data_IF_549971064792
#
_entry.id   IF_549971064792
#
_cell.length_a   1.000
_cell.length_b   1.000
_cell.length_c   1.000
_cell.angle_alpha   90.00
_cell.angle_beta   90.00
_cell.angle_gamma   90.00
#
_symmetry.space_group_name_H-M   'P 1'
#
loop_
_entity.id
_entity.type
_entity.pdbx_description
1 polymer ?
#
# COMPACT_ATOMS: atom_id res chain seq x y z
N UNK A 1 -18.81 -10.67 83.06
CA UNK A 1 -17.38 -9.72 82.92
C UNK A 1 -17.15 -9.95 81.47
N UNK A 2 -18.16 -9.45 80.12
CA UNK A 2 -18.32 -8.17 80.33
C UNK A 2 -17.56 -7.09 79.48
N UNK A 3 -17.16 -6.88 78.51
CA UNK A 3 -16.81 -5.40 78.21
C UNK A 3 -16.53 -5.91 76.73
N UNK A 4 -17.74 -5.16 75.97
CA UNK A 4 -18.00 -3.65 75.18
C UNK A 4 -17.39 -3.69 73.96
N UNK A 5 -18.09 -3.57 72.91
CA UNK A 5 -17.64 -3.28 71.65
C UNK A 5 -16.63 -1.77 71.60
N UNK A 6 -15.78 -1.70 70.62
CA UNK A 6 -15.48 -0.57 69.75
C UNK A 6 -15.73 -0.66 68.24
N UNK A 7 -16.53 -0.24 67.66
CA UNK A 7 -16.49 0.07 66.15
C UNK A 7 -15.50 1.38 65.11
N UNK A 8 -14.76 0.57 64.63
CA UNK A 8 -13.46 1.44 64.42
C UNK A 8 -14.17 1.36 62.84
N UNK A 9 -13.81 2.98 61.95
CA UNK A 9 -14.98 3.30 61.01
C UNK A 9 -13.99 3.28 60.02
N UNK A 10 -14.09 2.33 58.95
CA UNK A 10 -13.47 2.32 57.50
C UNK A 10 -14.27 3.04 56.72
N UNK A 11 -12.88 4.56 56.22
CA UNK A 11 -13.00 5.48 55.55
C UNK A 11 -12.58 5.21 54.01
N UNK A 12 -13.49 5.14 53.10
CA UNK A 12 -12.90 4.69 51.77
C UNK A 12 -12.15 5.82 51.03
N UNK A 13 -10.81 5.65 51.26
CA UNK A 13 -9.38 6.40 50.25
C UNK A 13 -10.53 6.26 49.17
N UNK A 14 -10.89 7.23 48.55
CA UNK A 14 -10.97 7.65 46.66
C UNK A 14 -9.94 7.61 46.42
N UNK A 15 -9.14 6.26 45.31
CA UNK A 15 -8.83 6.56 44.75
C UNK A 15 -9.49 6.74 43.25
N UNK A 16 -9.37 7.62 43.02
CA UNK A 16 -9.63 8.54 41.66
C UNK A 16 -8.34 8.51 40.91
N UNK A 17 -8.33 7.05 39.77
CA UNK A 17 -7.55 7.14 38.79
C UNK A 17 -7.69 7.70 37.62
N UNK A 18 -7.37 8.94 37.69
CA UNK A 18 -7.35 9.82 36.75
C UNK A 18 -6.64 8.91 35.47
N UNK A 19 -7.76 8.53 34.19
CA UNK A 19 -7.30 8.04 33.54
C UNK A 19 -5.90 8.83 32.68
N UNK A 20 -4.93 8.97 33.00
CA UNK A 20 -3.59 8.97 32.10
C UNK A 20 -3.75 8.84 30.51
N UNK A 21 -3.61 10.12 30.20
CA UNK A 21 -3.74 10.40 28.57
C UNK A 21 -2.73 9.56 28.01
N UNK A 22 -2.92 7.73 27.67
CA UNK A 22 -1.52 7.65 26.54
C UNK A 22 -1.05 8.31 26.00
N UNK A 23 0.51 8.95 25.98
CA UNK A 23 0.74 9.67 24.92
C UNK A 23 0.39 8.99 23.36
N UNK A 24 -0.21 10.24 22.96
CA UNK A 24 -0.65 10.42 21.87
C UNK A 24 0.81 10.29 20.79
N UNK A 25 1.21 9.11 20.36
CA UNK A 25 2.29 8.67 19.62
C UNK A 25 1.84 9.65 18.13
N UNK A 26 2.49 10.92 18.03
CA UNK A 26 2.42 11.63 16.68
C UNK A 26 3.13 10.59 15.63
N UNK A 27 1.96 10.59 14.35
CA UNK A 27 2.72 10.30 13.44
C UNK A 27 3.87 10.61 13.02
N UNK A 28 5.03 9.89 12.97
CA UNK A 28 6.20 10.09 12.64
C UNK A 28 5.98 10.78 11.06
N UNK A 29 7.07 12.05 10.84
CA UNK A 29 7.29 12.67 9.60
C UNK A 29 7.67 11.63 8.41
N UNK A 30 6.86 11.59 7.56
CA UNK A 30 6.74 10.70 6.30
C UNK A 30 8.44 11.48 5.13
N UNK A 31 8.56 12.81 5.40
CA UNK A 31 9.87 13.44 4.43
C UNK A 31 10.97 12.91 5.31
N UNK A 32 10.93 13.14 6.72
CA UNK A 32 12.17 12.90 7.72
C UNK A 32 12.34 11.66 7.88
N UNK A 33 11.76 10.40 8.03
CA UNK A 33 11.53 9.28 8.42
C UNK A 33 12.32 8.08 6.51
N UNK A 34 11.59 9.06 5.51
CA UNK A 34 12.55 8.38 4.35
C UNK A 34 13.66 8.94 4.22
N UNK A 35 14.13 10.33 4.29
CA UNK A 35 15.14 10.65 4.41
C UNK A 35 16.11 10.29 4.83
N UNK A 36 16.23 10.20 6.44
CA UNK A 36 17.07 9.06 7.10
C UNK A 36 17.22 7.56 6.56
N UNK A 37 16.36 7.10 5.78
CA UNK A 37 16.92 5.61 5.60
C UNK A 37 17.64 5.71 4.03
N UNK A 38 17.06 7.01 2.92
CA UNK A 38 17.66 6.73 1.62
C UNK A 38 19.24 7.73 1.62
N UNK A 39 19.82 8.12 2.74
CA UNK A 39 21.04 8.12 2.83
C UNK A 39 21.75 7.62 3.30
N UNK A 40 21.22 6.19 3.69
CA UNK A 40 22.01 4.94 4.38
C UNK A 40 22.93 4.20 3.04
N UNK A 41 21.66 4.08 2.29
CA UNK A 41 22.02 3.27 1.03
C UNK A 41 22.66 3.39 -0.15
N UNK A 42 23.64 2.46 -0.34
CA UNK A 42 24.75 2.69 -1.79
C UNK A 42 23.67 2.73 -3.30
N UNK A 43 23.38 4.28 -2.95
CA UNK A 43 22.43 4.87 -4.27
C UNK A 43 22.86 4.17 -5.32
N UNK A 44 24.25 4.49 -5.45
CA UNK A 44 25.11 4.02 -6.83
C UNK A 44 24.62 2.43 -7.53
N UNK A 45 25.22 1.93 -6.24
CA UNK A 45 24.31 0.39 -6.27
C UNK A 45 23.29 0.18 -6.84
N UNK A 46 22.36 0.96 -6.16
CA UNK A 46 20.86 0.29 -6.09
C UNK A 46 20.19 1.12 -7.42
N UNK A 47 20.91 1.95 -7.78
CA UNK A 47 20.57 2.09 -9.61
C UNK A 47 21.09 1.52 -10.60
N UNK A 48 22.57 0.92 -10.48
CA UNK A 48 23.10 0.10 -11.05
C UNK A 48 22.14 -1.21 -11.25
N UNK A 49 21.90 -1.80 -9.90
CA UNK A 49 20.50 -3.18 -10.23
C UNK A 49 19.48 -3.03 -10.74
N UNK A 50 18.64 -1.57 -10.44
CA UNK A 50 17.30 -1.57 -11.11
C UNK A 50 17.39 -1.14 -12.30
N UNK A 51 18.83 -0.62 -13.18
CA UNK A 51 18.84 -0.38 -14.33
C UNK A 51 19.40 -2.26 -14.83
N UNK A 52 20.00 -2.50 -14.46
CA UNK A 52 20.88 -4.44 -14.70
C UNK A 52 19.45 -5.14 -14.99
N UNK A 53 18.42 -5.37 -13.72
CA UNK A 53 17.34 -5.80 -13.34
C UNK A 53 16.23 -5.28 -14.37
N UNK A 54 16.50 -4.35 -15.36
CA UNK A 54 15.49 -4.14 -16.61
C UNK A 54 14.02 -2.98 -15.42
N UNK A 55 14.69 -2.14 -14.62
CA UNK A 55 13.80 -1.44 -14.26
C UNK A 55 12.87 -2.29 -12.77
N UNK A 56 13.75 -3.30 -12.19
CA UNK A 56 13.07 -3.81 -10.88
C UNK A 56 14.09 -3.46 -9.82
N UNK A 57 13.81 -3.43 -8.60
CA UNK A 57 14.35 -3.49 -7.48
C UNK A 57 13.70 -4.13 -6.28
N UNK A 58 14.60 -4.95 -5.51
CA UNK A 58 13.70 -5.39 -3.95
C UNK A 58 14.96 -4.92 -3.10
N UNK A 59 14.48 -3.77 -1.89
CA UNK A 59 15.03 -4.13 -0.70
C UNK A 59 14.13 -4.92 0.72
N UNK A 60 14.35 -5.22 1.32
CA UNK A 60 14.10 -6.12 2.18
C UNK A 60 14.08 -5.39 3.40
N UNK A 61 14.80 -4.47 3.73
CA UNK A 61 15.04 -3.23 4.84
C UNK A 61 15.08 -2.16 4.43
N UNK A 62 13.53 -1.54 4.31
CA UNK A 62 13.42 0.11 3.36
C UNK A 62 13.02 1.14 4.38
N UNK A 63 11.66 1.05 5.06
CA UNK A 63 10.97 1.90 5.64
C UNK A 63 11.56 1.94 7.19
N UNK A 64 11.87 3.09 7.57
CA UNK A 64 12.05 3.07 9.43
C UNK A 64 10.73 2.02 10.04
N UNK A 65 11.31 2.10 10.92
CA UNK A 65 10.43 0.90 11.82
C UNK A 65 9.48 1.69 12.52
N UNK A 66 9.46 3.04 12.74
CA UNK A 66 8.46 3.87 13.12
C UNK A 66 7.27 4.21 11.92
N UNK A 67 7.66 3.98 10.96
CA UNK A 67 6.59 4.43 9.54
C UNK A 67 5.83 2.55 9.19
N UNK A 68 6.66 1.87 9.51
CA UNK A 68 6.35 0.55 9.57
C UNK A 68 4.94 0.08 10.44
N UNK A 69 5.50 0.30 12.13
CA UNK A 69 4.57 0.53 13.06
C UNK A 69 2.98 1.14 12.69
N UNK A 70 3.77 2.44 12.20
CA UNK A 70 2.43 3.28 11.38
C UNK A 70 1.60 2.50 10.73
N UNK A 71 2.15 2.32 9.84
CA UNK A 71 1.72 1.70 8.42
C UNK A 71 0.43 -0.03 8.95
N UNK A 72 1.26 -0.74 9.81
CA UNK A 72 0.68 -1.81 10.60
C UNK A 72 -0.76 -1.94 10.89
N UNK A 73 -0.44 -0.53 11.85
CA UNK A 73 -1.64 -0.16 12.73
C UNK A 73 -2.65 0.81 11.60
N UNK A 74 -2.63 1.02 11.13
CA UNK A 74 -3.53 1.56 9.63
C UNK A 74 -3.94 0.48 9.10
N UNK A 75 -3.44 -0.24 8.54
CA UNK A 75 -4.03 -1.38 7.80
C UNK A 75 -4.79 -2.44 8.71
N UNK A 76 -4.54 -2.64 10.26
CA UNK A 76 -5.29 -3.20 11.25
C UNK A 76 -6.78 -2.28 11.45
N UNK A 77 -6.75 -1.42 11.64
CA UNK A 77 -7.62 -0.61 11.90
C UNK A 77 -8.54 0.03 10.76
N UNK A 78 -7.85 -0.32 9.43
CA UNK A 78 -9.05 -0.90 8.18
C UNK A 78 -9.44 -1.88 7.39
N UNK A 79 -9.83 -2.87 8.91
CA UNK A 79 -9.55 -4.57 8.20
C UNK A 79 -11.81 -4.26 7.89
N UNK A 80 -12.34 -3.43 8.71
CA UNK A 80 -13.48 -3.10 8.88
C UNK A 80 -13.91 -2.52 7.24
N UNK A 81 -13.23 -1.95 6.48
CA UNK A 81 -13.26 -1.57 5.50
C UNK A 81 -12.46 -2.05 4.05
N UNK A 82 -12.26 -3.56 4.15
CA UNK A 82 -11.59 -4.13 3.24
C UNK A 82 -13.33 -4.39 2.19
N UNK A 83 -13.23 -4.33 1.19
CA UNK A 83 -14.22 -4.58 -0.17
C UNK A 83 -13.16 -5.84 -0.79
N UNK A 84 -14.08 -6.90 -0.60
CA UNK A 84 -13.96 -8.18 -1.38
C UNK A 84 -14.28 -8.30 -3.50
N UNK A 85 -13.03 -8.59 -3.46
CA UNK A 85 -13.70 -8.34 -4.88
C UNK A 85 -13.17 -10.10 -5.68
N UNK A 86 -13.89 -10.59 -6.34
CA UNK A 86 -13.54 -11.80 -6.65
C UNK A 86 -13.70 -11.94 -8.21
N UNK A 87 -12.55 -12.42 -8.99
CA UNK A 87 -12.90 -12.69 -10.99
C UNK A 87 -12.02 -14.12 -10.93
N UNK A 88 -13.29 -14.85 -11.23
CA UNK A 88 -12.95 -16.47 -11.45
C UNK A 88 -11.70 -16.73 -12.18
N UNK A 89 -10.42 -17.38 -11.53
CA UNK A 89 -9.32 -17.54 -12.20
C UNK A 89 -8.30 -17.02 -12.36
N UNK A 90 -8.61 -15.73 -12.08
CA UNK A 90 -7.70 -14.40 -11.83
C UNK A 90 -7.35 -13.95 -10.33
N UNK A 91 -7.96 -13.69 -9.96
CA UNK A 91 -8.05 -12.51 -8.81
C UNK A 91 -9.32 -12.56 -7.58
N UNK A 92 -8.30 -13.24 -6.34
CA UNK A 92 -9.66 -13.39 -5.43
C UNK A 92 -8.73 -12.37 -4.05
N UNK A 93 -9.35 -11.66 -3.24
CA UNK A 93 -8.75 -10.89 -2.09
C UNK A 93 -9.69 -9.41 -1.94
N UNK A 94 -9.43 -8.96 -0.72
CA UNK A 94 -9.83 -7.48 -0.23
C UNK A 94 -8.85 -6.88 -0.49
N UNK A 95 -9.35 -5.33 -0.46
CA UNK A 95 -8.65 -4.19 -0.82
C UNK A 95 -9.71 -2.82 -0.23
N UNK A 96 -8.68 -2.22 0.56
CA UNK A 96 -8.80 -0.42 0.60
C UNK A 96 -8.32 -0.01 -0.39
N UNK A 97 -9.39 0.98 -0.77
CA UNK A 97 -9.64 2.27 -1.74
C UNK A 97 -8.43 3.62 -1.22
N UNK A 98 -7.99 4.62 -2.15
CA UNK A 98 -7.64 5.69 -1.64
C UNK A 98 -8.25 6.79 -0.78
N UNK A 99 -9.92 6.39 -1.57
CA UNK A 99 -10.86 7.43 -0.62
C UNK A 99 -10.88 7.23 0.79
N UNK A 100 -11.02 5.68 0.88
CA UNK A 100 -10.84 5.53 2.65
C UNK A 100 -9.95 5.55 3.13
N UNK A 101 -8.53 5.15 2.64
CA UNK A 101 -7.05 5.73 2.91
C UNK A 101 -7.42 7.08 3.37
N UNK A 102 -7.23 8.16 2.64
CA UNK A 102 -7.61 9.29 2.91
C UNK A 102 -8.07 10.04 4.12
N UNK A 103 -9.29 8.99 4.61
CA UNK A 103 -10.38 9.49 5.12
C UNK A 103 -10.01 8.69 6.73
N UNK A 104 -9.28 8.21 7.01
CA UNK A 104 -9.23 7.29 7.84
C UNK A 104 -7.93 6.66 8.23
N UNK A 105 -6.72 6.51 7.25
CA UNK A 105 -5.47 6.80 7.65
C UNK A 105 -4.39 7.69 6.44
N UNK A 106 -4.55 9.18 6.82
CA UNK A 106 -4.20 10.09 6.20
C UNK A 106 -2.43 10.45 5.87
N UNK A 107 -2.00 9.15 7.06
CA UNK A 107 -0.28 9.03 7.00
C UNK A 107 0.03 8.39 5.91
N UNK A 108 -0.97 7.29 5.46
CA UNK A 108 -0.46 6.92 4.13
C UNK A 108 -0.03 7.57 2.68
N UNK A 109 -1.49 8.31 2.64
CA UNK A 109 -1.08 9.72 1.89
C UNK A 109 -0.10 10.75 2.03
N UNK A 110 0.16 11.02 2.63
CA UNK A 110 1.35 11.61 3.70
C UNK A 110 2.73 11.14 3.16
N UNK A 111 2.97 9.90 2.91
CA UNK A 111 4.23 9.34 2.71
C UNK A 111 4.09 8.92 1.16
N UNK A 112 3.00 8.61 0.39
CA UNK A 112 2.36 8.68 -0.86
C UNK A 112 3.40 10.21 -1.23
N UNK A 113 3.00 11.09 -0.84
CA UNK A 113 3.24 12.73 -1.26
C UNK A 113 4.92 12.81 -0.76
N UNK A 114 5.50 12.21 0.06
CA UNK A 114 6.56 12.27 0.25
C UNK A 114 7.81 12.44 -0.93
N UNK A 115 8.24 14.04 -0.70
CA UNK A 115 9.12 14.69 -1.72
C UNK A 115 10.52 14.09 -1.93
N UNK A 116 10.58 13.10 -0.35
CA UNK A 116 12.59 12.59 -0.29
C UNK A 116 12.30 10.95 -1.34
N UNK A 117 10.74 10.44 -0.58
CA UNK A 117 10.11 9.06 -1.10
C UNK A 117 10.86 9.50 -3.14
N UNK A 118 9.87 10.62 -3.62
CA UNK A 118 9.77 10.71 -5.36
C UNK A 118 11.03 11.30 -5.88
N UNK A 119 11.56 11.93 -5.08
CA UNK A 119 13.20 12.60 -5.11
C UNK A 119 13.99 11.32 -5.07
N UNK A 120 14.25 10.26 -4.38
CA UNK A 120 14.83 8.78 -4.14
C UNK A 120 14.48 7.74 -5.45
N UNK A 121 13.10 8.00 -6.00
CA UNK A 121 13.23 7.05 -6.69
C UNK A 121 13.08 7.41 -8.26
N UNK A 122 13.08 9.13 -8.39
CA UNK A 122 13.82 9.62 -9.36
C UNK A 122 15.23 8.98 -9.48
N UNK A 123 16.32 9.71 -8.61
CA UNK A 123 17.34 9.03 -8.94
C UNK A 123 17.48 7.74 -9.23
N UNK A 124 16.96 6.73 -8.96
CA UNK A 124 16.64 5.41 -9.40
C UNK A 124 16.80 5.07 -10.78
N UNK A 125 15.33 5.81 -10.89
CA UNK A 125 15.08 5.65 -12.51
C UNK A 125 15.41 6.35 -13.29
N UNK A 126 15.83 7.60 -13.33
CA UNK A 126 16.72 8.58 -13.78
C UNK A 126 15.83 9.44 -14.84
N UNK A 127 14.10 9.18 -13.69
CA UNK A 127 12.78 10.23 -14.89
C UNK A 127 12.49 10.84 -13.77
N UNK A 128 11.42 11.93 -14.31
CA UNK A 128 10.63 12.37 -13.39
C UNK A 128 9.25 11.78 -13.01
N UNK A 129 9.33 11.41 -11.88
CA UNK A 129 8.00 11.15 -11.11
C UNK A 129 6.88 12.05 -10.99
N UNK A 130 5.50 11.99 -11.15
CA UNK A 130 4.97 13.06 -10.53
C UNK A 130 3.79 12.03 -9.97
N UNK A 131 2.90 12.40 -9.00
CA UNK A 131 1.34 11.87 -8.33
C UNK A 131 0.15 11.20 -9.18
N UNK A 132 0.27 10.56 -9.22
CA UNK A 132 -1.14 10.09 -10.32
C UNK A 132 -2.07 11.03 -9.80
N UNK A 133 -3.07 11.28 -11.25
CA UNK A 133 -4.63 12.26 -10.61
C UNK A 133 -5.06 12.15 -9.77
N UNK A 134 -5.52 13.29 -9.08
CA UNK A 134 -6.55 13.33 -7.79
C UNK A 134 -7.97 12.25 -8.02
N UNK A 135 -8.46 12.15 -9.20
CA UNK A 135 -9.25 11.10 -9.25
C UNK A 135 -8.71 9.91 -9.82
N UNK A 136 -7.71 9.24 -10.17
CA UNK A 136 -7.03 7.76 -9.92
C UNK A 136 -7.41 7.21 -8.95
N UNK A 137 -8.24 6.52 -8.63
CA UNK A 137 -8.68 5.72 -7.07
C UNK A 137 -7.23 4.77 -7.43
N UNK A 138 -6.58 4.19 -8.49
CA UNK A 138 -5.11 3.13 -8.26
C UNK A 138 -3.76 3.91 -7.51
N UNK A 139 -4.05 5.47 -7.34
CA UNK A 139 -2.48 6.05 -6.84
C UNK A 139 -2.13 5.57 -6.03
N UNK A 140 -3.49 4.75 -4.99
CA UNK A 140 -2.71 4.09 -4.23
C UNK A 140 -3.41 3.49 -3.24
N UNK A 141 -3.55 1.50 -2.98
CA UNK A 141 -4.00 1.10 -2.15
C UNK A 141 -3.82 0.00 -1.41
N UNK A 142 -4.57 -0.46 -0.45
CA UNK A 142 -4.20 -1.54 0.44
C UNK A 142 -4.78 -2.82 -0.22
N UNK A 143 -4.13 -4.07 0.02
CA UNK A 143 -4.11 -5.26 -0.78
C UNK A 143 -3.96 -6.28 0.60
N UNK A 144 -5.37 -6.81 0.64
CA UNK A 144 -5.33 -7.63 1.89
C UNK A 144 -5.75 -9.17 1.02
N UNK A 145 -4.82 -10.42 1.51
CA UNK A 145 -4.89 -11.40 1.30
C UNK A 145 -5.11 -12.09 2.98
N UNK A 146 -6.34 -12.42 3.28
CA UNK A 146 -7.14 -12.77 4.10
C UNK A 146 -7.59 -13.91 4.73
N UNK A 147 -8.07 -14.74 3.45
CA UNK A 147 -8.50 -15.92 3.21
C UNK A 147 -8.11 -16.84 2.05
N UNK A 148 -8.06 -18.65 2.72
CA UNK A 148 -7.72 -19.52 1.75
C UNK A 148 -7.54 -18.87 0.35
N UNK A 149 -6.77 -19.33 -0.68
CA UNK A 149 -6.86 -18.85 -2.05
C UNK A 149 -6.93 -17.36 -2.37
N UNK A 150 -6.58 -16.28 -1.36
CA UNK A 150 -6.84 -14.47 -1.84
C UNK A 150 -5.42 -14.85 -2.87
N UNK A 151 -5.44 -14.51 -4.03
CA UNK A 151 -4.36 -14.05 -4.91
C UNK A 151 -4.66 -13.58 -6.00
N UNK A 152 -3.88 -12.81 -6.93
CA UNK A 152 -3.93 -12.51 -8.12
C UNK A 152 -2.44 -13.12 -8.98
N UNK A 153 -3.33 -13.42 -10.51
CA UNK A 153 -2.82 -14.21 -11.21
C UNK A 153 -1.78 -13.27 -11.56
N UNK A 154 -0.96 -13.94 -12.68
CA UNK A 154 0.38 -12.76 -13.72
C UNK A 154 -0.92 -11.87 -14.61
N UNK A 155 0.21 -10.56 -14.29
CA UNK A 155 -0.11 -9.70 -14.92
C UNK A 155 0.50 -8.49 -15.18
N UNK A 156 0.63 -7.24 -15.60
CA UNK A 156 0.98 -6.34 -16.00
C UNK A 156 0.85 -4.97 -15.65
N UNK A 157 1.47 -4.09 -14.06
CA UNK A 157 0.80 -3.22 -13.95
C UNK A 157 0.63 -1.81 -15.36
N UNK A 158 0.42 -2.05 -16.27
CA UNK A 158 0.13 -1.53 -17.71
C UNK A 158 -0.10 0.12 -17.11
N UNK A 159 0.41 1.35 -17.89
CA UNK A 159 0.16 2.58 -17.59
C UNK A 159 -1.18 2.57 -18.70
N UNK A 160 -2.02 3.77 -17.92
CA UNK A 160 -3.32 4.29 -18.94
C UNK A 160 -3.54 5.83 -19.22
N UNK A 161 -1.77 6.46 -18.69
CA UNK A 161 -1.61 7.49 -19.56
C UNK A 161 -0.52 7.80 -19.99
N UNK A 162 -0.21 8.69 -21.27
CA UNK A 162 0.43 9.09 -21.26
C UNK A 162 1.73 8.35 -21.21
N UNK A 163 2.36 8.98 -19.90
CA UNK A 163 3.32 8.38 -19.66
C UNK A 163 3.95 7.18 -19.23
N UNK A 164 4.70 6.59 -18.88
CA UNK A 164 5.10 4.88 -17.83
C UNK A 164 4.69 5.26 -16.64
N UNK A 165 4.02 4.31 -15.90
CA UNK A 165 3.51 4.28 -14.82
C UNK A 165 4.39 3.26 -13.69
N UNK A 166 5.00 3.99 -12.71
CA UNK A 166 6.19 3.17 -11.61
C UNK A 166 5.20 2.71 -10.60
N UNK A 167 5.21 1.60 -10.24
CA UNK A 167 4.56 0.60 -8.86
C UNK A 167 5.67 0.68 -7.60
N UNK A 168 5.14 1.12 -6.86
CA UNK A 168 6.03 0.74 -5.59
C UNK A 168 5.12 -0.10 -4.45
N UNK A 169 5.46 -1.10 -4.23
CA UNK A 169 4.93 -1.94 -3.43
C UNK A 169 5.65 -1.93 -2.20
N UNK A 170 5.19 -1.91 -1.17
CA UNK A 170 5.62 -1.76 0.51
C UNK A 170 4.89 -3.06 1.43
N UNK A 171 5.54 -3.84 1.43
CA UNK A 171 5.03 -4.78 2.82
C UNK A 171 4.67 -4.01 3.79
N UNK A 172 3.61 -4.33 4.58
CA UNK A 172 2.59 -3.55 5.77
C UNK A 172 2.53 -4.99 6.63
N UNK A 173 1.89 -6.08 6.24
CA UNK A 173 1.72 -7.15 7.30
C UNK A 173 2.10 -8.52 6.63
N UNK A 174 3.10 -9.39 6.96
CA UNK A 174 3.29 -10.56 5.83
C UNK A 174 3.21 -12.07 7.67
N UNK A 175 2.09 -12.45 7.56
CA UNK A 175 2.12 -13.87 8.52
C UNK A 175 1.94 -14.58 7.21
N UNK A 176 2.26 -15.05 6.34
CA UNK A 176 2.08 -15.86 5.47
C UNK A 176 3.24 -16.62 4.42
N UNK A 177 2.42 -17.27 3.53
CA UNK A 177 3.42 -18.55 3.02
C UNK A 177 3.38 -17.61 1.53
N UNK A 178 2.32 -16.32 1.48
CA UNK A 178 2.13 -15.73 -0.20
C UNK A 178 3.89 -15.54 -0.27
N UNK A 179 3.95 -15.33 -1.30
CA UNK A 179 5.33 -14.96 -2.52
C UNK A 179 4.92 -13.87 -3.64
N UNK A 180 5.52 -12.53 -3.81
CA UNK A 180 5.69 -11.78 -5.23
C UNK A 180 6.09 -13.13 -5.97
N UNK A 181 5.70 -13.44 -6.94
CA UNK A 181 6.34 -14.10 -8.16
C UNK A 181 6.75 -13.08 -8.95
N UNK A 182 7.64 -12.73 -9.83
CA UNK A 182 8.00 -12.02 -11.06
C UNK A 182 8.78 -12.58 -12.38
N UNK A 183 8.97 -12.30 -13.28
CA UNK A 183 9.53 -12.05 -14.67
C UNK A 183 9.87 -10.71 -14.61
N UNK A 184 11.60 -10.76 -14.86
CA UNK A 184 12.19 -9.79 -15.59
C UNK A 184 12.55 -10.32 -16.65
N UNK A 185 12.58 -8.98 -17.52
CA UNK A 185 13.22 -9.30 -19.00
C UNK A 185 12.21 -9.31 -19.98
N UNK A 186 10.75 -9.45 -19.82
CA UNK A 186 9.66 -9.91 -20.50
C UNK A 186 9.42 -8.93 -21.81
N UNK A 187 10.27 -7.99 -21.18
CA UNK A 187 10.28 -6.92 -22.53
C UNK A 187 11.39 -6.54 -23.33
N UNK A 188 12.21 -7.35 -22.91
CA UNK A 188 13.67 -7.03 -23.70
C UNK A 188 13.75 -8.91 -24.64
N UNK A 189 13.67 -8.33 -25.89
CA UNK A 189 14.00 -9.78 -26.75
C UNK A 189 15.63 -9.97 -27.06
N UNK A 190 16.49 -9.26 -26.07
CA UNK A 190 18.00 -9.96 -26.09
C UNK A 190 18.58 -10.28 -25.07
N UNK A 191 17.65 -10.42 -23.92
CA UNK A 191 17.60 -10.95 -22.84
C UNK A 191 16.49 -12.31 -22.28
N UNK A 192 16.80 -13.14 -21.79
CA UNK A 192 16.01 -14.25 -21.78
C UNK A 192 15.25 -13.95 -20.22
N UNK A 193 13.87 -14.18 -20.32
CA UNK A 193 12.90 -14.30 -18.95
C UNK A 193 13.80 -14.86 -18.22
N UNK A 194 13.72 -13.51 -16.55
CA UNK A 194 14.42 -14.22 -15.46
C UNK A 194 13.41 -14.56 -14.35
N UNK A 195 13.11 -15.74 -14.24
CA UNK A 195 11.95 -15.83 -13.22
C UNK A 195 12.50 -15.40 -11.57
N UNK A 196 11.58 -14.86 -10.44
CA UNK A 196 12.28 -14.75 -9.20
C UNK A 196 10.86 -14.58 -8.21
N UNK A 197 11.13 -15.07 -7.01
CA UNK A 197 9.88 -14.92 -6.02
C UNK A 197 10.49 -14.20 -4.71
N UNK A 198 9.82 -13.64 -4.47
CA UNK A 198 10.26 -13.16 -2.74
C UNK A 198 9.04 -12.42 -1.72
N UNK A 199 9.60 -12.67 -0.40
CA UNK A 199 8.50 -12.15 0.64
C UNK A 199 9.21 -10.33 0.77
N UNK A 200 7.57 -9.90 0.68
CA UNK A 200 7.91 -8.51 1.16
C UNK A 200 7.57 -8.25 2.99
N UNK A 201 8.93 -8.49 3.75
CA UNK A 201 8.50 -8.28 5.07
C UNK A 201 7.78 -6.57 5.33
N UNK A 202 7.09 -6.83 6.34
CA UNK A 202 6.79 -4.91 7.09
C UNK A 202 8.14 -4.13 6.58
N UNK A 203 7.73 -3.18 6.00
CA UNK A 203 8.67 -2.24 5.98
C UNK A 203 9.05 -2.82 4.57
N UNK A 204 9.69 -4.06 4.03
CA UNK A 204 10.23 -3.83 2.49
C UNK A 204 9.77 -3.62 1.39
N UNK A 205 10.67 -3.40 0.73
CA UNK A 205 9.93 -2.60 -0.93
C UNK A 205 10.31 -3.54 -1.95
N UNK A 206 9.54 -3.26 -3.28
CA UNK A 206 9.37 -3.23 -4.49
C UNK A 206 8.90 -2.35 -5.60
N UNK A 207 10.29 -1.77 -6.10
CA UNK A 207 9.79 -0.85 -7.36
C UNK A 207 10.37 -1.14 -8.67
N UNK A 208 9.28 -1.12 -9.52
CA UNK A 208 9.23 -1.23 -10.76
C UNK A 208 8.77 -0.57 -11.87
N UNK A 209 8.61 -0.91 -12.85
CA UNK A 209 8.52 -0.53 -14.13
C UNK A 209 7.08 -1.48 -14.60
N UNK A 210 5.77 -0.13 -14.48
CA UNK A 210 4.51 -1.26 -14.71
C UNK A 210 4.40 -2.04 -15.74
N UNK A 211 5.22 -1.71 -17.03
CA UNK A 211 5.01 -2.02 -18.40
C UNK A 211 5.75 -3.32 -18.77
N UNK A 212 6.81 -3.80 -17.62
CA UNK A 212 8.32 -4.40 -17.52
C UNK A 212 8.17 -5.81 -17.11
N UNK A 213 7.52 -5.27 -15.66
CA UNK A 213 7.23 -6.56 -14.75
C UNK A 213 6.28 -7.34 -14.58
N UNK A 214 6.48 -8.35 -15.46
CA UNK A 214 5.05 -9.70 -15.42
C UNK A 214 5.46 -9.90 -14.05
N UNK A 215 4.45 -10.04 -13.16
CA UNK A 215 4.27 -10.40 -11.61
C UNK A 215 2.98 -10.95 -11.13
N UNK A 216 2.70 -11.61 -10.01
CA UNK A 216 1.84 -12.81 -9.63
C UNK A 216 1.70 -12.43 -7.61
N UNK A 217 0.94 -12.25 -7.35
CA UNK A 217 0.76 -13.02 -5.69
C UNK A 217 0.18 -14.45 -5.63
N UNK A 218 1.31 -15.15 -4.97
CA UNK A 218 0.67 -16.72 -5.01
C UNK A 218 -0.28 -16.92 -3.57
N UNK A 219 -1.31 -17.81 -4.35
CA UNK A 219 -2.45 -17.84 -3.06
C UNK A 219 -2.09 -18.04 -2.09
N UNK A 220 -2.86 -17.56 -1.06
CA UNK A 220 -3.08 -17.19 0.99
C UNK A 220 -3.33 -18.68 0.99
N UNK A 221 -2.71 -19.40 2.08
CA UNK A 221 -3.14 -20.69 2.61
C UNK A 221 -4.02 -20.29 3.89
N UNK A 222 -4.48 -21.36 4.69
CA UNK A 222 -5.49 -21.01 5.59
C UNK A 222 -5.12 -19.95 6.87
N UNK A 223 -5.88 -19.15 7.24
CA UNK A 223 -5.40 -18.58 8.51
C UNK A 223 -4.08 -17.72 8.09
N UNK A 224 -3.62 -17.86 7.27
CA UNK A 224 -2.57 -16.77 6.88
C UNK A 224 -3.27 -15.18 6.55
N UNK A 225 -2.15 -14.15 6.82
CA UNK A 225 -2.39 -12.73 6.64
C UNK A 225 -1.50 -12.07 5.76
N UNK A 226 -1.42 -11.63 4.62
CA UNK A 226 -1.22 -10.82 4.24
C UNK A 226 -1.58 -9.28 3.46
N UNK A 227 -0.89 -8.10 3.60
CA UNK A 227 -1.23 -7.03 3.59
C UNK A 227 0.06 -6.43 2.72
N UNK A 228 -0.14 -5.69 1.14
CA UNK A 228 0.34 -4.76 1.30
C UNK A 228 -0.21 -3.77 0.34
N UNK A 229 0.62 -2.50 0.42
CA UNK A 229 0.37 -1.39 0.26
C UNK A 229 1.03 -1.18 -0.97
N UNK A 230 0.55 -0.35 -2.07
CA UNK A 230 0.67 -0.51 -3.42
C UNK A 230 0.43 1.09 -3.96
N UNK A 231 1.57 2.37 -3.92
CA UNK A 231 2.05 3.50 -4.89
C UNK A 231 2.41 3.43 -5.89
N UNK A 232 1.78 4.31 -6.66
CA UNK A 232 1.81 3.84 -8.23
C UNK A 232 2.00 5.98 -8.43
N UNK A 233 3.27 6.19 -9.36
CA UNK A 233 3.46 7.32 -9.66
C UNK A 233 3.16 7.27 -11.83
N UNK A 234 3.32 8.13 -12.27
CA UNK A 234 3.69 8.38 -13.70
C UNK A 234 4.15 9.35 -14.36
N UNK A 235 5.19 9.55 -15.76
CA UNK A 235 6.16 10.16 -16.01
C UNK A 235 5.49 11.20 -16.71
N UNK A 236 4.18 11.07 -16.91
CA UNK A 236 3.09 12.19 -17.88
C UNK A 236 1.88 11.50 -17.58
N UNK A 237 1.24 12.73 -16.21
CA UNK A 237 -0.52 12.04 -15.83
C UNK A 237 -1.12 12.47 -17.02
N UNK A 238 -1.11 12.75 -18.13
CA UNK A 238 -1.90 13.38 -19.14
C UNK A 238 -2.93 11.98 -19.45
N UNK A 239 -4.04 12.18 -20.29
CA UNK A 239 -4.76 11.10 -20.43
C UNK A 239 -5.40 11.75 -21.56
N UNK A 240 -5.59 11.09 -23.12
CA UNK A 240 -6.15 11.06 -24.11
C UNK A 240 -7.39 10.74 -23.86
N UNK A 241 -8.69 11.92 -24.26
CA UNK A 241 -9.90 12.16 -23.51
C UNK A 241 -10.78 10.92 -23.77
N UNK A 242 -10.71 9.95 -24.66
CA UNK A 242 -11.48 9.07 -25.21
C UNK A 242 -11.09 7.68 -24.40
N UNK A 243 -9.87 7.80 -24.09
CA UNK A 243 -9.45 6.91 -22.91
C UNK A 243 -9.52 6.59 -22.03
N UNK A 244 -9.84 7.77 -21.22
CA UNK A 244 -10.63 8.27 -19.63
C UNK A 244 -11.60 7.59 -19.39
N UNK A 245 -12.52 7.88 -20.51
CA UNK A 245 -14.31 7.11 -20.26
C UNK A 245 -14.24 5.57 -20.40
N UNK A 246 -13.39 5.08 -20.93
CA UNK A 246 -13.49 3.63 -21.36
C UNK A 246 -12.69 3.10 -20.39
N UNK A 247 -11.69 3.70 -19.52
CA UNK A 247 -10.83 3.12 -18.07
C UNK A 247 -11.69 3.48 -17.39
N UNK A 248 -12.39 4.30 -16.77
CA UNK A 248 -12.76 4.90 -15.58
C UNK A 248 -13.51 3.43 -15.29
N UNK A 249 -14.43 3.21 -16.76
CA UNK A 249 -15.85 2.33 -16.43
C UNK A 249 -15.27 1.04 -16.03
N UNK A 250 -14.43 0.28 -16.86
CA UNK A 250 -13.53 -1.16 -16.78
C UNK A 250 -13.07 -1.08 -15.53
N UNK A 251 -12.01 -0.74 -15.03
CA UNK A 251 -11.25 -0.24 -13.75
C UNK A 251 -11.74 -0.87 -12.39
N UNK A 252 -13.41 0.59 -12.30
CA UNK A 252 -14.34 0.05 -11.01
C UNK A 252 -15.01 -0.80 -10.90
N UNK A 253 -15.43 -1.18 -12.01
CA UNK A 253 -16.07 -2.54 -12.27
C UNK A 253 -15.05 -4.28 -12.09
N UNK A 254 -13.76 -3.75 -12.47
CA UNK A 254 -12.83 -4.84 -11.91
C UNK A 254 -11.98 -5.01 -11.12
N UNK A 255 -11.50 -3.88 -10.18
CA UNK A 255 -11.10 -3.67 -8.60
C UNK A 255 -11.91 -3.70 -7.69
N UNK A 256 -13.38 -2.39 -7.76
CA UNK A 256 -13.91 -2.22 -6.69
C UNK A 256 -14.91 -2.72 -6.76
N UNK A 257 -15.92 -3.19 -7.42
CA UNK A 257 -17.00 -4.01 -7.67
C UNK A 257 -18.40 -3.03 -8.15
N UNK A 258 -19.55 -3.24 -8.72
CA UNK A 258 -20.61 -1.89 -9.42
C UNK A 258 -20.86 -1.41 -8.07
N UNK A 259 -20.94 -1.66 -6.98
CA UNK A 259 -21.71 -0.78 -6.04
C UNK A 259 -21.15 0.53 -5.69
N UNK A 260 -19.78 0.36 -5.41
CA UNK A 260 -19.09 1.59 -5.28
C UNK A 260 -19.10 2.59 -6.40
N UNK A 261 -19.10 2.37 -7.86
CA UNK A 261 -19.33 3.34 -8.82
C UNK A 261 -20.70 3.92 -8.70
N UNK A 262 -21.73 3.33 -8.47
CA UNK A 262 -22.64 3.76 -8.63
C UNK A 262 -23.18 4.78 -8.01
N UNK A 263 -22.39 4.66 -6.45
CA UNK A 263 -22.42 5.58 -5.34
C UNK A 263 -22.26 6.81 -5.64
N UNK A 264 -20.79 6.64 -6.48
CA UNK A 264 -20.02 7.97 -6.56
C UNK A 264 -20.67 8.83 -8.09
N UNK A 265 -21.22 7.85 -9.37
CA UNK A 265 -22.07 8.33 -9.64
C UNK A 265 -23.43 9.25 -9.37
N UNK A 266 -23.99 8.74 -8.50
CA UNK A 266 -24.94 9.40 -7.44
C UNK A 266 -25.31 10.64 -6.85
N UNK A 267 -23.87 10.59 -6.71
CA UNK A 267 -23.19 11.92 -5.59
C UNK A 267 -22.76 12.77 -6.79
N UNK A 268 -22.33 12.62 -7.67
CA UNK A 268 -21.91 13.99 -8.86
C UNK A 268 -23.32 14.21 -9.69
N UNK A 269 -24.43 13.57 -9.60
CA UNK A 269 -25.69 13.97 -9.85
C UNK A 269 -26.48 14.74 -9.50
N UNK A 270 -26.11 14.55 -7.50
CA UNK A 270 -26.75 15.71 -7.09
C UNK A 270 -25.45 17.18 -6.86
N UNK A 271 -24.66 17.46 -7.12
CA UNK A 271 -24.10 18.50 -7.37
C UNK A 271 -24.12 18.96 -8.10
N UNK A 272 -25.13 18.47 -9.17
CA UNK A 272 -25.18 19.29 -10.49
C UNK A 272 -26.80 19.57 -10.80
N UNK A 273 -27.59 19.35 -9.85
CA UNK A 273 -28.68 19.59 -9.50
C UNK A 273 -29.46 20.83 -8.76
#
# INVERSE_FOLDING_TARGET
MSTHAEEDVISPISLERSPGSSPSITAPDADRAVASRTRTFDNPRLRKDFADQDAFLYLEDFLAPEVTVQLVQSARRLLDEVNRNYLPGHKQGGSVSRHTIDRLAPFIAELYRSKELIGWLEQLNGDKLQVSPADDPHAYALYYYTRAGDHIGWHYDTSYYDGRRYTLLLGVIDESSCRLDYELHTRNPDVPDQPGSVQIPPGGLVFFDGDKLRHRVTPAGANEMRVSLTFEYVTDPNMRPWRRFISNMKDAIAYFGFRQVFRQMARRGKDHA
#
